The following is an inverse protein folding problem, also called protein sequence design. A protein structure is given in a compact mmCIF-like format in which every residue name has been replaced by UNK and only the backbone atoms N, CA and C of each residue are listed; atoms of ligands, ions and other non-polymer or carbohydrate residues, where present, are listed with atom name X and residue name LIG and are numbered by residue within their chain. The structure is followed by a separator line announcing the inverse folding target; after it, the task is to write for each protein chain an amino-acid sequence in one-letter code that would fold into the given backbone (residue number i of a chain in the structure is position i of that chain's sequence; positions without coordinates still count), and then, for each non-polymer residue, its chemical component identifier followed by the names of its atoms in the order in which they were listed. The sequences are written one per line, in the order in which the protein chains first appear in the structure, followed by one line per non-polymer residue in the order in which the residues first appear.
data_IF_468010902124
#
_entry.id   IF_468010902124
#
_cell.length_a   1.000
_cell.length_b   1.000
_cell.length_c   1.000
_cell.angle_alpha   90.00
_cell.angle_beta   90.00
_cell.angle_gamma   90.00
#
_symmetry.space_group_name_H-M   'P 1'
#
loop_
_entity.id
_entity.type
_entity.pdbx_description
1 polymer ?
#
# COMPACT_ATOMS: atom_id res chain seq x y z
N UNK A 1 -29.09 -33.42 -18.14
CA UNK A 1 -27.58 -32.56 -17.52
C UNK A 1 -26.52 -32.83 -17.61
N UNK A 2 -24.99 -33.02 -17.91
CA UNK A 2 -24.34 -33.89 -17.76
C UNK A 2 -23.57 -33.63 -16.30
N UNK A 3 -23.34 -35.00 -15.51
CA UNK A 3 -22.90 -34.63 -13.90
C UNK A 3 -21.92 -33.78 -14.08
N UNK A 4 -21.03 -33.58 -15.19
CA UNK A 4 -19.92 -32.39 -15.18
C UNK A 4 -21.14 -30.81 -15.01
N UNK A 5 -21.39 -30.80 -15.65
CA UNK A 5 -22.32 -29.32 -15.86
C UNK A 5 -23.16 -29.10 -14.81
N UNK A 6 -23.38 -30.21 -13.61
CA UNK A 6 -24.12 -29.87 -12.66
C UNK A 6 -23.42 -29.67 -11.46
N UNK A 7 -21.78 -30.10 -11.47
CA UNK A 7 -20.37 -30.01 -10.39
C UNK A 7 -20.12 -28.57 -11.04
N UNK A 8 -19.86 -28.19 -12.02
CA UNK A 8 -19.42 -26.66 -12.60
C UNK A 8 -20.61 -25.79 -11.99
N UNK A 9 -22.10 -26.00 -12.36
CA UNK A 9 -22.70 -25.29 -11.55
C UNK A 9 -22.71 -24.25 -9.95
N UNK A 10 -22.12 -25.94 -9.68
CA UNK A 10 -22.12 -26.17 -8.05
C UNK A 10 -20.62 -25.14 -7.27
N UNK A 11 -19.75 -25.48 -8.18
CA UNK A 11 -18.12 -25.10 -8.04
C UNK A 11 -18.23 -23.41 -8.50
N UNK A 12 -18.77 -23.46 -9.06
CA UNK A 12 -18.45 -21.28 -9.69
C UNK A 12 -19.94 -20.88 -10.01
N UNK A 13 -20.83 -20.65 -8.83
CA UNK A 13 -22.59 -19.87 -8.71
C UNK A 13 -22.31 -18.46 -9.95
N UNK A 14 -21.35 -17.70 -9.31
CA UNK A 14 -21.13 -16.83 -10.45
C UNK A 14 -21.23 -16.68 -12.30
N UNK A 15 -20.70 -17.70 -12.70
CA UNK A 15 -20.69 -18.37 -13.87
C UNK A 15 -22.05 -18.87 -14.65
N UNK A 16 -22.52 -19.75 -13.35
CA UNK A 16 -23.74 -20.54 -13.57
C UNK A 16 -24.80 -19.44 -13.60
N UNK A 17 -24.93 -18.50 -12.75
CA UNK A 17 -26.18 -17.16 -12.61
C UNK A 17 -25.73 -16.84 -13.96
N UNK A 18 -24.47 -16.09 -14.36
CA UNK A 18 -24.16 -15.19 -15.47
C UNK A 18 -24.79 -15.91 -16.67
N UNK A 19 -24.64 -17.42 -16.94
CA UNK A 19 -24.76 -18.14 -18.50
C UNK A 19 -26.79 -18.63 -18.02
N UNK A 20 -26.92 -18.62 -16.87
CA UNK A 20 -28.82 -18.36 -16.99
C UNK A 20 -29.33 -17.33 -17.13
N UNK A 21 -28.44 -15.89 -16.81
CA UNK A 21 -29.56 -14.45 -16.57
C UNK A 21 -29.72 -14.06 -15.48
N UNK A 22 -29.76 -15.05 -14.34
CA UNK A 22 -30.22 -14.94 -13.16
C UNK A 22 -29.12 -13.48 -12.29
N UNK A 23 -29.52 -12.33 -12.29
CA UNK A 23 -28.62 -11.12 -12.16
C UNK A 23 -29.28 -11.14 -10.49
N UNK A 24 -29.77 -11.33 -9.61
CA UNK A 24 -29.96 -11.70 -8.09
C UNK A 24 -28.99 -12.76 -7.46
N UNK A 25 -28.27 -13.84 -8.43
CA UNK A 25 -28.10 -14.45 -8.00
C UNK A 25 -26.01 -14.32 -8.11
N UNK A 26 -26.15 -13.96 -9.39
CA UNK A 26 -24.78 -13.04 -10.29
C UNK A 26 -24.58 -11.64 -8.67
N UNK A 27 -25.36 -11.51 -8.60
CA UNK A 27 -25.07 -9.60 -7.55
C UNK A 27 -24.61 -10.69 -6.57
N UNK A 28 -25.65 -11.73 -5.75
CA UNK A 28 -25.48 -12.43 -4.39
C UNK A 28 -23.66 -13.01 -4.76
N UNK A 29 -23.31 -13.19 -5.80
CA UNK A 29 -22.06 -14.22 -5.82
C UNK A 29 -21.02 -13.18 -6.43
N UNK A 30 -21.60 -11.89 -6.40
CA UNK A 30 -20.73 -10.99 -6.91
C UNK A 30 -19.81 -10.81 -5.59
N UNK A 31 -18.45 -10.49 -5.27
CA UNK A 31 -17.72 -9.65 -4.09
C UNK A 31 -17.89 -8.69 -3.90
N UNK A 32 -18.91 -8.36 -2.84
CA UNK A 32 -18.91 -7.49 -2.15
C UNK A 32 -17.24 -6.83 -1.60
N UNK A 33 -16.81 -5.95 -1.81
CA UNK A 33 -15.83 -5.57 -0.92
C UNK A 33 -15.34 -5.58 0.42
N UNK A 34 -15.24 -6.45 0.33
CA UNK A 34 -14.99 -6.86 2.14
C UNK A 34 -14.28 -5.62 3.32
N UNK A 35 -15.48 -4.50 3.91
CA UNK A 35 -14.83 -3.57 4.40
C UNK A 35 -14.62 -4.10 6.05
N UNK A 36 -13.63 -3.99 6.35
CA UNK A 36 -12.76 -4.06 7.43
C UNK A 36 -13.68 -2.65 8.04
N UNK A 37 -14.78 -2.95 9.11
CA UNK A 37 -14.85 -1.83 10.12
C UNK A 37 -14.33 -1.71 11.16
N UNK A 38 -13.08 -1.21 10.89
CA UNK A 38 -12.27 -0.60 12.24
C UNK A 38 -12.75 0.51 12.87
N UNK A 39 -12.61 0.23 14.66
CA UNK A 39 -13.88 1.51 15.20
C UNK A 39 -12.57 2.87 15.94
N UNK A 40 -11.34 2.11 15.92
CA UNK A 40 -10.00 2.81 16.33
C UNK A 40 -9.17 2.98 15.78
N UNK A 41 -8.17 4.26 15.58
CA UNK A 41 -7.23 4.26 15.30
C UNK A 41 -6.36 3.25 15.84
N UNK A 42 -4.93 2.94 15.18
CA UNK A 42 -3.86 1.67 15.59
C UNK A 42 -4.66 0.05 16.02
N UNK A 43 -5.85 0.19 15.67
CA UNK A 43 -6.10 -1.25 15.53
C UNK A 43 -6.26 -1.96 14.60
N UNK A 44 -6.24 -1.83 13.20
CA UNK A 44 -5.70 -2.68 12.52
C UNK A 44 -4.54 -1.55 11.16
N UNK A 45 -3.71 -2.21 10.66
CA UNK A 45 -3.07 -1.79 10.22
C UNK A 45 -2.86 -2.64 9.03
N UNK A 46 -3.15 -2.29 7.67
CA UNK A 46 -1.99 -2.78 6.12
C UNK A 46 -0.53 -2.50 5.89
N UNK A 47 0.01 -3.05 5.12
CA UNK A 47 1.46 -3.10 4.85
C UNK A 47 1.39 -3.97 3.33
N UNK A 48 1.79 -3.47 2.68
CA UNK A 48 2.75 -3.85 1.48
C UNK A 48 3.55 -3.38 0.44
N UNK A 49 4.27 -4.26 -0.47
CA UNK A 49 5.50 -3.32 -1.14
C UNK A 49 5.01 -3.21 -2.40
N UNK A 50 5.39 -2.44 -2.92
CA UNK A 50 5.44 -2.16 -4.56
C UNK A 50 6.48 -1.09 -4.92
N UNK A 51 7.07 -1.98 -6.48
CA UNK A 51 7.70 -0.93 -7.12
C UNK A 51 7.37 0.32 -7.66
N UNK A 52 8.16 1.56 -7.54
CA UNK A 52 8.15 2.56 -7.88
C UNK A 52 7.95 3.13 -9.26
N UNK A 53 6.83 3.53 -9.61
CA UNK A 53 7.05 3.78 -10.77
C UNK A 53 7.67 5.18 -12.03
N UNK A 54 9.31 5.07 -11.12
CA UNK A 54 10.24 6.19 -11.53
C UNK A 54 11.62 5.42 -11.27
N UNK A 55 12.22 6.04 -12.54
CA UNK A 55 14.19 5.79 -11.95
C UNK A 55 14.54 6.65 -11.04
N UNK A 56 15.27 6.59 -10.16
CA UNK A 56 16.03 7.42 -9.35
C UNK A 56 17.60 7.27 -10.04
N UNK A 57 18.56 8.51 -9.73
CA UNK A 57 19.76 8.77 -10.29
C UNK A 57 20.65 8.31 -8.39
N UNK A 58 22.19 7.95 -8.84
CA UNK A 58 22.68 8.37 -8.05
C UNK A 58 23.35 9.69 -7.30
N UNK A 59 23.20 9.83 -5.73
CA UNK A 59 23.91 10.93 -5.78
C UNK A 59 24.69 12.02 -6.13
N UNK A 60 26.17 11.00 -6.58
CA UNK A 60 27.38 11.75 -7.21
C UNK A 60 27.64 11.92 -8.63
N UNK A 61 26.92 11.25 -9.09
CA UNK A 61 27.19 11.31 -10.61
C UNK A 61 25.72 11.85 -11.48
N UNK A 62 24.38 11.50 -10.86
CA UNK A 62 23.45 11.89 -11.16
C UNK A 62 22.88 10.72 -12.70
N UNK A 63 23.25 9.50 -12.35
CA UNK A 63 23.12 8.42 -13.21
C UNK A 63 22.37 7.51 -12.87
N UNK A 64 21.37 7.12 -13.47
CA UNK A 64 20.12 6.18 -13.34
C UNK A 64 20.52 4.89 -12.68
N UNK A 65 20.27 4.44 -11.66
CA UNK A 65 20.59 3.68 -10.88
C UNK A 65 18.94 2.49 -10.81
N UNK A 66 17.92 2.33 -10.96
CA UNK A 66 16.89 1.65 -11.01
C UNK A 66 15.73 2.73 -10.35
N UNK A 67 14.58 1.88 -10.31
CA UNK A 67 13.60 2.00 -9.80
C UNK A 67 12.99 0.96 -8.31
N UNK A 68 12.87 2.04 -7.49
CA UNK A 68 13.22 2.45 -5.65
C UNK A 68 11.76 1.08 -5.78
N UNK A 69 12.12 0.24 -4.26
CA UNK A 69 10.27 -0.16 -3.62
C UNK A 69 10.10 0.50 -2.72
N UNK A 70 9.17 0.83 -2.63
CA UNK A 70 8.34 1.16 -1.44
C UNK A 70 7.54 0.14 -0.51
N UNK A 71 7.68 -0.15 1.02
CA UNK A 71 7.40 -0.66 1.68
C UNK A 71 6.28 0.97 2.75
N UNK A 72 5.20 0.18 2.35
CA UNK A 72 4.07 1.21 3.11
C UNK A 72 2.82 0.71 4.27
N UNK A 73 2.51 1.31 4.53
CA UNK A 73 1.71 1.11 6.19
C UNK A 73 0.81 2.17 5.84
N UNK A 74 -0.57 1.61 5.94
CA UNK A 74 -2.06 2.18 6.41
C UNK A 74 -2.97 1.76 8.21
N UNK A 75 -3.28 2.69 8.34
CA UNK A 75 -3.94 2.73 9.44
C UNK A 75 -5.63 2.44 8.94
N UNK A 76 -6.09 1.14 8.80
CA UNK A 76 -7.28 0.75 8.08
C UNK A 76 -8.62 1.89 8.61
N UNK A 77 -8.53 2.52 9.95
CA UNK A 77 -9.43 3.01 10.36
C UNK A 77 -9.61 4.25 9.92
N UNK A 78 -8.57 4.91 9.94
CA UNK A 78 -8.50 6.51 9.60
C UNK A 78 -7.98 6.78 8.26
N UNK A 79 -7.26 5.77 7.46
CA UNK A 79 -6.82 5.52 5.98
C UNK A 79 -5.49 6.66 6.04
N UNK A 80 -4.92 7.36 7.43
CA UNK A 80 -4.01 7.69 7.47
C UNK A 80 -2.63 6.95 6.98
N UNK A 81 -1.49 6.90 6.55
CA UNK A 81 -0.49 6.51 6.22
C UNK A 81 0.37 6.29 7.87
N UNK A 82 0.66 5.45 7.89
CA UNK A 82 1.08 4.96 9.31
C UNK A 82 2.95 4.87 9.11
N UNK A 83 3.26 4.83 8.57
CA UNK A 83 4.75 4.92 7.59
C UNK A 83 4.86 4.55 6.32
N UNK A 84 6.09 4.87 5.64
CA UNK A 84 7.11 4.12 5.06
C UNK A 84 8.18 3.80 4.89
N UNK A 85 8.56 3.14 4.31
CA UNK A 85 10.14 2.82 4.03
C UNK A 85 10.84 2.50 2.44
N UNK A 86 11.27 3.59 2.09
CA UNK A 86 12.03 3.21 0.98
C UNK A 86 13.53 2.71 0.59
N UNK A 87 13.81 1.86 -0.62
CA UNK A 87 15.02 1.01 -0.99
C UNK A 87 15.09 0.30 -1.83
N UNK A 88 16.46 0.47 -2.70
CA UNK A 88 16.83 0.16 -4.15
C UNK A 88 17.05 -1.59 -3.55
N UNK A 89 16.96 -2.35 -2.65
CA UNK A 89 17.23 -3.53 -2.17
C UNK A 89 15.67 -4.29 -2.16
N UNK A 90 15.34 -5.42 -2.44
CA UNK A 90 14.60 -6.51 -3.16
C UNK A 90 13.94 -6.55 -1.72
N UNK A 91 12.13 -6.69 -1.34
CA UNK A 91 11.76 -7.09 -0.91
C UNK A 91 12.48 -7.93 0.44
N UNK A 92 12.49 -7.61 2.07
CA UNK A 92 12.63 -8.37 2.83
C UNK A 92 11.82 -8.07 4.26
N UNK A 93 11.93 -9.23 5.47
CA UNK A 93 12.02 -8.84 6.68
C UNK A 93 12.11 -7.32 6.97
N UNK A 94 13.36 -6.95 6.63
CA UNK A 94 14.35 -5.93 7.03
C UNK A 94 13.67 -4.39 6.64
N UNK A 95 13.15 -4.62 5.02
CA UNK A 95 12.35 -3.38 4.73
C UNK A 95 10.92 -3.17 5.81
N UNK A 96 10.39 -4.45 5.74
CA UNK A 96 8.94 -4.69 6.69
C UNK A 96 9.05 -3.56 8.15
N UNK A 97 9.99 -4.30 8.49
CA UNK A 97 10.78 -4.23 10.16
C UNK A 97 10.76 -2.61 10.11
N UNK A 98 11.86 -1.99 9.03
CA UNK A 98 11.94 -0.46 9.10
C UNK A 98 11.13 0.50 8.60
N UNK A 99 9.95 -0.21 7.96
CA UNK A 99 8.54 0.54 7.80
C UNK A 99 8.18 0.36 8.95
N UNK A 100 7.59 -0.23 9.87
CA UNK A 100 6.85 -0.66 11.02
C UNK A 100 7.68 0.45 11.80
N UNK A 101 8.79 0.66 12.34
CA UNK A 101 9.93 1.20 13.33
C UNK A 101 9.41 2.89 12.92
N UNK A 102 9.66 3.20 11.32
CA UNK A 102 8.87 4.32 10.91
C UNK A 102 7.32 4.84 11.00
N UNK A 103 6.80 3.57 11.44
CA UNK A 103 5.06 3.78 11.75
C UNK A 103 4.76 4.24 13.23
N UNK A 104 5.77 3.22 14.23
CA UNK A 104 5.35 3.49 15.23
C UNK A 104 6.14 4.38 15.94
N UNK A 105 6.79 4.80 15.46
CA UNK A 105 8.11 6.07 16.28
C UNK A 105 7.08 7.05 15.99
N UNK A 106 7.41 8.13 16.88
CA UNK A 106 7.13 9.83 16.37
C UNK A 106 8.09 10.37 15.62
N UNK A 107 7.42 11.40 14.31
CA UNK A 107 8.08 11.60 13.10
C UNK A 107 8.71 12.94 13.26
N UNK A 108 8.58 13.58 14.07
CA UNK A 108 9.19 15.40 13.92
C UNK A 108 10.39 15.35 13.73
N UNK A 109 11.42 14.29 14.66
CA UNK A 109 12.29 14.60 14.14
C UNK A 109 13.40 14.23 12.78
N UNK A 110 12.58 13.02 12.32
CA UNK A 110 12.40 12.90 11.17
C UNK A 110 12.06 13.87 10.04
N UNK A 111 10.99 14.23 10.14
CA UNK A 111 10.58 15.47 9.15
C UNK A 111 11.05 16.81 9.08
N UNK A 112 11.91 17.20 10.66
CA UNK A 112 12.56 18.19 10.85
C UNK A 112 14.18 18.15 9.85
N UNK A 113 14.38 17.06 10.09
CA UNK A 113 15.86 16.19 9.11
C UNK A 113 15.76 16.82 7.57
N UNK A 114 14.78 16.38 7.22
CA UNK A 114 13.71 17.11 5.66
C UNK A 114 13.42 18.08 5.18
N UNK A 115 13.12 19.11 6.53
CA UNK A 115 12.40 20.37 6.27
C UNK A 115 11.29 20.18 5.91
N UNK A 116 10.53 19.51 6.25
CA UNK A 116 8.91 19.45 6.07
C UNK A 116 8.60 19.71 7.79
N UNK A 117 7.54 21.07 7.77
CA UNK A 117 7.15 21.89 8.55
C UNK A 117 5.58 21.79 8.35
N UNK A 118 5.22 19.91 8.39
CA UNK A 118 3.49 19.57 8.25
C UNK A 118 3.17 18.59 8.92
N UNK A 119 2.62 18.09 9.94
CA UNK A 119 2.80 17.13 11.38
C UNK A 119 2.25 15.70 10.81
N UNK A 120 3.21 14.66 10.88
CA UNK A 120 2.71 13.61 10.98
C UNK A 120 1.86 12.75 12.19
N UNK A 121 0.77 13.06 13.08
CA UNK A 121 0.86 12.38 14.03
C UNK A 121 0.61 11.06 14.52
N UNK A 122 1.05 10.25 13.28
CA UNK A 122 0.35 8.82 13.40
C UNK A 122 1.97 7.76 14.27
N UNK A 123 1.30 7.52 15.18
CA UNK A 123 2.56 7.42 16.32
C UNK A 123 1.81 5.95 17.17
N UNK A 124 2.68 5.14 17.60
CA UNK A 124 2.01 3.42 18.55
C UNK A 124 2.18 2.92 17.90
N UNK A 125 2.16 1.80 18.71
CA UNK A 125 1.76 0.00 17.89
C UNK A 125 0.22 0.06 17.62
N UNK A 126 -0.12 -1.17 16.32
CA UNK A 126 -0.60 -1.36 16.07
C UNK A 126 -1.41 -2.82 16.94
N UNK A 127 -2.91 -2.77 17.08
CA UNK A 127 -3.25 -4.28 17.76
C UNK A 127 -2.67 -5.34 16.92
N UNK A 128 -3.37 -4.95 15.47
CA UNK A 128 -3.06 -6.07 14.25
C UNK A 128 -2.29 -5.43 13.43
N UNK A 129 -1.39 -6.10 12.61
CA UNK A 129 -1.27 -6.06 10.90
C UNK A 129 -1.52 -7.14 10.06
N UNK A 130 -1.66 -6.62 8.79
CA UNK A 130 -2.62 -7.32 8.35
C UNK A 130 -1.98 -7.46 6.95
N UNK A 131 -1.23 -8.54 6.51
CA UNK A 131 -0.28 -8.37 5.16
C UNK A 131 -0.77 -9.76 4.02
N UNK A 132 -0.06 -9.28 3.07
CA UNK A 132 0.27 -10.60 2.31
C UNK A 132 0.62 -12.10 2.42
N UNK A 133 0.66 -12.63 1.83
CA UNK A 133 1.24 -14.28 1.91
C UNK A 133 3.04 -14.06 1.31
N UNK A 134 3.27 -13.05 1.19
CA UNK A 134 4.57 -13.15 0.68
C UNK A 134 5.75 -13.71 2.02
N UNK A 135 6.90 -13.91 1.41
CA UNK A 135 7.80 -14.66 2.18
C UNK A 135 8.46 -13.78 2.95
N UNK A 136 8.77 -12.71 2.71
CA UNK A 136 8.66 -11.42 3.39
C UNK A 136 8.57 -11.32 4.94
N UNK A 137 6.73 -11.44 4.71
CA UNK A 137 5.59 -11.48 5.44
C UNK A 137 5.72 -12.52 6.32
N UNK A 138 6.00 -13.59 5.71
CA UNK A 138 5.84 -15.13 6.50
C UNK A 138 7.29 -15.48 7.61
N UNK A 139 8.22 -13.98 7.30
CA UNK A 139 9.35 -14.20 7.91
C UNK A 139 9.11 -14.91 9.67
N UNK A 140 10.11 -15.83 9.98
CA UNK A 140 10.32 -16.10 11.66
C UNK A 140 10.68 -14.60 12.86
N UNK A 141 11.38 -13.79 12.06
CA UNK A 141 11.68 -12.30 12.56
C UNK A 141 10.31 -11.66 12.67
N UNK A 142 9.75 -11.38 11.98
CA UNK A 142 8.33 -10.48 11.99
C UNK A 142 7.62 -11.42 12.60
N UNK A 143 7.32 -12.42 12.83
CA UNK A 143 6.06 -13.00 13.60
C UNK A 143 6.66 -12.72 15.48
N UNK A 144 8.28 -12.90 15.49
CA UNK A 144 8.72 -13.16 16.49
C UNK A 144 8.62 -11.76 17.18
N UNK A 145 9.03 -10.77 16.73
CA UNK A 145 8.50 -9.42 16.40
C UNK A 145 7.15 -9.06 16.95
N UNK A 146 6.60 -9.76 15.97
CA UNK A 146 4.75 -9.03 16.45
C UNK A 146 4.26 -9.69 17.97
N UNK A 147 4.67 -11.05 18.19
CA UNK A 147 4.86 -11.79 19.28
C UNK A 147 5.03 -10.65 20.66
N UNK A 148 6.51 -10.31 20.50
CA UNK A 148 6.61 -9.50 21.64
C UNK A 148 5.90 -8.48 21.73
N UNK A 149 5.71 -7.62 21.06
CA UNK A 149 5.17 -6.15 21.56
C UNK A 149 3.43 -6.46 21.31
N UNK A 150 2.95 -7.51 21.41
CA UNK A 150 1.25 -8.24 21.19
C UNK A 150 0.48 -7.43 20.19
N UNK A 151 1.37 -7.60 18.92
CA UNK A 151 0.75 -7.09 17.91
C UNK A 151 -0.01 -8.12 16.91
N UNK A 152 -1.00 -8.55 16.58
CA UNK A 152 -1.72 -10.10 16.45
C UNK A 152 -1.30 -9.71 14.76
N UNK A 153 -0.69 -10.87 14.36
CA UNK A 153 0.05 -10.74 12.91
C UNK A 153 -1.45 -11.66 11.96
N UNK A 154 -1.82 -11.41 11.15
CA UNK A 154 -3.10 -11.42 10.67
C UNK A 154 -2.59 -11.49 8.86
N UNK A 155 -2.79 -13.15 8.26
CA UNK A 155 -2.21 -13.32 6.20
C UNK A 155 -3.67 -12.89 5.78
N UNK A 156 -3.77 -12.26 4.40
CA UNK A 156 -5.03 -12.23 3.50
C UNK A 156 -5.13 -13.94 3.21
N UNK A 157 -6.34 -14.49 3.30
CA UNK A 157 -6.82 -15.46 2.97
C UNK A 157 -6.56 -15.72 1.32
N UNK A 158 -6.23 -16.49 0.73
CA UNK A 158 -5.81 -16.80 -0.59
C UNK A 158 -7.27 -16.78 -1.39
N UNK A 159 -6.58 -16.58 -2.48
CA UNK A 159 -7.96 -15.93 -3.21
C UNK A 159 -8.79 -14.86 -3.05
N UNK A 160 -8.34 -14.43 -2.19
CA UNK A 160 -9.44 -13.57 -1.69
C UNK A 160 -8.60 -11.96 -1.89
N UNK A 161 -8.83 -11.25 -2.89
CA UNK A 161 -8.08 -9.33 -2.83
C UNK A 161 -8.59 -8.53 -2.62
N UNK A 162 -9.84 -8.87 -2.08
CA UNK A 162 -10.91 -7.86 -1.17
C UNK A 162 -10.28 -7.32 0.10
N UNK A 163 -9.13 -8.24 0.75
CA UNK A 163 -8.81 -8.20 2.07
C UNK A 163 -7.91 -6.97 2.12
N UNK A 164 -7.03 -6.46 0.90
CA UNK A 164 -6.05 -5.33 0.69
C UNK A 164 -6.84 -4.64 0.13
N UNK A 165 -7.97 -4.44 0.23
CA UNK A 165 -8.74 -2.65 -0.63
C UNK A 165 -7.80 -1.61 -0.17
N UNK A 166 -7.79 -1.28 1.03
CA UNK A 166 -7.27 0.04 1.23
C UNK A 166 -5.65 -0.03 0.97
N UNK A 167 -4.59 -0.55 1.20
CA UNK A 167 -3.47 -0.46 0.98
C UNK A 167 -3.46 -0.43 -0.36
N UNK A 168 -4.20 -1.21 -1.24
CA UNK A 168 -4.00 -1.43 -2.78
C UNK A 168 -4.42 0.22 -3.12
N UNK A 169 -5.54 0.14 -2.49
CA UNK A 169 -6.16 2.05 -3.29
C UNK A 169 -4.72 2.86 -3.27
N UNK A 170 -4.66 3.16 -1.38
CA UNK A 170 -3.33 3.79 -1.59
C UNK A 170 -2.16 3.97 -2.39
N UNK A 171 -1.38 2.54 -2.68
CA UNK A 171 -1.12 2.25 -3.49
C UNK A 171 -1.04 3.07 -4.97
N UNK A 172 -2.11 2.60 -5.68
CA UNK A 172 -2.31 3.16 -6.45
C UNK A 172 -2.70 5.05 -6.70
N UNK A 173 -2.96 5.82 -5.90
CA UNK A 173 -3.11 6.97 -5.14
C UNK A 173 -1.36 7.30 -5.32
N UNK A 174 -0.77 7.17 -4.72
CA UNK A 174 0.54 7.58 -4.41
C UNK A 174 1.75 7.18 -6.01
N UNK A 175 1.26 5.81 -6.65
CA UNK A 175 1.78 5.91 -8.26
C UNK A 175 1.07 6.41 -9.00
N UNK A 176 -0.54 7.00 -8.64
CA UNK A 176 -0.41 8.21 -9.63
C UNK A 176 -0.09 9.65 -9.73
N UNK A 177 0.26 9.65 -8.33
CA UNK A 177 1.13 11.14 -8.04
C UNK A 177 2.47 10.93 -8.74
N UNK A 178 3.12 9.44 -8.68
CA UNK A 178 4.68 9.31 -8.74
C UNK A 178 4.69 9.35 -10.78
N UNK A 179 3.47 9.97 -11.58
CA UNK A 179 3.65 9.38 -13.24
C UNK A 179 3.55 11.06 -13.35
N UNK A 180 3.59 12.05 -12.44
CA UNK A 180 3.79 12.93 -12.72
C UNK A 180 5.56 13.59 -12.93
N UNK A 181 6.03 12.61 -11.89
CA UNK A 181 7.50 12.74 -11.82
C UNK A 181 8.83 12.67 -13.01
N UNK A 182 9.67 13.91 -13.09
CA UNK A 182 10.69 12.89 -14.36
C UNK A 182 11.37 11.84 -13.97
N UNK A 183 11.80 10.97 -15.16
CA UNK A 183 12.21 9.45 -15.11
C UNK A 183 10.37 8.41 -14.46
N UNK A 184 9.65 8.87 -14.54
CA UNK A 184 8.54 7.85 -14.45
C UNK A 184 8.63 6.61 -16.02
N UNK A 185 8.08 5.65 -15.26
CA UNK A 185 7.92 4.45 -16.22
C UNK A 185 6.68 4.30 -16.37
N UNK A 186 5.90 5.33 -15.98
CA UNK A 186 4.42 5.13 -16.09
C UNK A 186 3.91 3.40 -15.79
N UNK A 187 2.16 2.89 -15.72
CA UNK A 187 2.18 1.68 -15.03
C UNK A 187 1.93 0.88 -15.93
N UNK A 188 2.28 1.37 -17.47
CA UNK A 188 2.61 0.14 -18.04
C UNK A 188 3.38 0.82 -19.95
N UNK A 189 3.74 -0.13 -20.49
CA UNK A 189 5.08 0.04 -21.21
C UNK A 189 4.08 1.03 -22.80
N UNK A 190 2.46 0.83 -23.09
CA UNK A 190 1.72 1.47 -23.57
C UNK A 190 1.75 2.53 -23.59
N UNK A 191 1.26 2.85 -22.28
CA UNK A 191 1.49 4.48 -21.40
C UNK A 191 2.81 4.76 -21.64
N UNK A 192 3.67 4.27 -21.60
CA UNK A 192 5.04 4.82 -21.27
C UNK A 192 5.17 5.47 -23.09
N UNK A 193 4.97 4.83 -24.04
CA UNK A 193 5.16 4.78 -25.43
C UNK A 193 6.74 5.14 -25.55
N UNK A 194 6.72 6.44 -26.44
CA UNK A 194 8.52 6.47 -26.98
C UNK A 194 9.51 7.58 -25.35
N UNK A 195 8.59 7.37 -24.27
CA UNK A 195 9.21 8.32 -23.09
C UNK A 195 10.41 8.05 -22.57
N UNK A 196 11.39 8.60 -22.47
CA UNK A 196 12.80 8.26 -22.39
C UNK A 196 13.07 8.42 -20.26
N UNK A 197 12.58 7.40 -19.95
CA UNK A 197 12.49 7.30 -18.27
C UNK A 197 13.71 7.43 -17.97
N UNK A 198 14.77 6.68 -18.15
CA UNK A 198 16.44 6.69 -18.12
C UNK A 198 16.67 8.51 -18.49
N UNK A 199 16.68 8.73 -19.35
CA UNK A 199 17.34 9.81 -19.53
C UNK A 199 16.89 10.94 -18.94
N UNK A 200 15.69 11.27 -18.43
CA UNK A 200 14.84 12.04 -18.19
C UNK A 200 14.76 11.83 -16.05
N UNK A 201 15.45 10.59 -15.74
CA UNK A 201 15.63 10.53 -14.58
C UNK A 201 16.51 11.58 -13.79
N UNK A 202 16.07 11.85 -12.88
CA UNK A 202 16.72 13.20 -12.04
C UNK A 202 16.47 13.13 -10.29
N UNK A 203 15.89 12.20 -9.87
CA UNK A 203 15.20 12.46 -8.78
C UNK A 203 16.35 11.21 -7.64
N UNK A 204 17.03 11.53 -7.29
CA UNK A 204 18.09 10.68 -6.08
C UNK A 204 16.67 10.04 -5.20
N UNK A 205 17.09 8.53 -4.07
CA UNK A 205 16.51 8.49 -3.50
C UNK A 205 16.09 9.18 -2.22
N UNK A 206 16.58 10.39 -1.57
CA UNK A 206 16.28 11.23 -0.72
C UNK A 206 15.36 11.96 -1.11
N UNK A 207 15.65 12.47 -2.77
CA UNK A 207 14.66 13.36 -3.39
C UNK A 207 13.45 12.94 -2.99
N UNK A 208 13.22 11.58 -3.42
CA UNK A 208 12.19 11.34 -3.74
C UNK A 208 11.70 10.67 -2.39
N UNK A 209 12.26 9.64 -1.87
CA UNK A 209 11.67 10.30 -0.42
C UNK A 209 10.91 10.99 0.43
N UNK A 210 11.51 12.31 0.17
CA UNK A 210 10.77 13.68 0.65
C UNK A 210 10.31 13.95 -0.12
N UNK A 211 9.95 13.72 -0.91
CA UNK A 211 8.64 14.16 -2.12
C UNK A 211 7.70 13.23 -1.23
N UNK A 212 7.79 11.80 -1.81
CA UNK A 212 6.58 11.05 -1.27
C UNK A 212 6.21 11.24 0.36
N UNK A 213 6.83 11.90 1.30
CA UNK A 213 6.68 12.56 2.18
C UNK A 213 5.44 14.02 2.13
N UNK A 214 6.06 14.40 1.43
CA UNK A 214 5.10 15.79 0.87
C UNK A 214 3.80 15.22 0.31
N UNK A 215 4.22 14.61 -0.67
CA UNK A 215 2.74 14.10 -0.99
C UNK A 215 1.74 13.11 0.22
N UNK A 216 2.44 12.55 1.12
CA UNK A 216 1.69 12.06 2.05
C UNK A 216 0.56 12.91 2.99
N UNK A 217 2.01 13.67 3.77
CA UNK A 217 1.42 14.63 4.81
C UNK A 217 0.74 16.31 4.19
N UNK A 218 1.17 16.56 2.89
CA UNK A 218 0.75 17.50 2.53
C UNK A 218 -0.35 17.79 1.71
N UNK A 219 -0.71 16.15 1.23
CA UNK A 219 -1.84 16.34 -0.06
C UNK A 219 -2.49 15.30 0.82
N UNK A 220 -2.14 13.45 0.68
CA UNK A 220 -2.89 12.37 0.43
C UNK A 220 -3.59 12.78 2.35
N UNK A 221 -3.25 13.02 3.53
CA UNK A 221 -3.69 13.27 4.69
C UNK A 221 -4.70 14.62 4.71
N UNK A 222 -4.68 15.29 4.16
CA UNK A 222 -5.22 16.48 3.71
C UNK A 222 -6.70 16.73 3.17
N UNK A 223 -6.70 15.57 2.09
CA UNK A 223 -7.28 15.37 0.67
C UNK A 223 -9.20 14.55 1.40
N UNK A 224 -9.81 15.20 1.18
CA UNK A 224 -11.49 14.51 1.33
C UNK A 224 -10.94 13.16 0.81
N UNK A 225 -11.14 12.19 1.76
CA UNK A 225 -11.08 10.63 1.31
C UNK A 225 -12.14 10.15 1.08
N UNK A 226 -12.73 9.52 0.07
CA UNK A 226 -14.04 9.33 -0.89
C UNK A 226 -15.03 8.31 0.41
N UNK A 227 -14.56 7.29 1.06
CA UNK A 227 -15.52 6.70 1.81
C UNK A 227 -15.50 7.09 3.46
N UNK A 228 -14.64 8.17 3.99
CA UNK A 228 -14.70 8.19 4.31
C UNK A 228 -15.62 10.12 4.78
N UNK A 229 -15.64 10.91 3.83
CA UNK A 229 -16.06 11.89 3.50
C UNK A 229 -15.49 13.06 4.15
N UNK A 230 -14.41 12.98 4.32
CA UNK A 230 -13.44 14.02 5.69
C UNK A 230 -11.97 13.30 5.47
N UNK A 231 -10.85 14.35 5.39
CA UNK A 231 -10.00 14.31 5.28
C UNK A 231 -9.13 12.93 6.38
N UNK A 232 -8.28 12.20 6.11
CA UNK A 232 -7.63 10.87 7.29
C UNK A 232 -7.30 11.76 7.98
N UNK A 233 -6.48 13.16 8.40
CA UNK A 233 -5.82 13.66 9.45
C UNK A 233 -7.19 13.79 10.33
N UNK A 234 -8.28 14.37 9.96
CA UNK A 234 -9.24 14.85 10.46
C UNK A 234 -10.13 13.64 11.22
N UNK A 235 -10.12 12.73 10.92
CA UNK A 235 -10.47 11.22 11.31
C UNK A 235 -9.40 10.58 12.37
N UNK A 236 -8.21 11.26 12.33
CA UNK A 236 -6.97 10.47 13.44
C UNK A 236 -7.38 11.46 14.59
N UNK A 237 -7.64 12.81 14.20
CA UNK A 237 -7.35 13.66 15.48
C UNK A 237 -9.00 13.44 16.16
#
# INVERSE_FOLDING_TARGET
RSTVQRRVSELIPMAAARKRGEREIEAASTPSPGQFTVAKPNALWQIDHTIVDVVIVDEQFRRPIGRPILTIAIDVCTRMVAGFHLSLDAPSSTSVGLCLLHAVYDKTAWLDERGIDIPWPVAGLPEALHCDNGADFRSRALADACKEYGIKLQFRPPATPRFGGHIERLIGTMMGAVHLLPGTTFSNVKIRGGYDSEGRANLTLRELEKWIALEIVGKYHQRIHTSLLRPPLAVWR
#
